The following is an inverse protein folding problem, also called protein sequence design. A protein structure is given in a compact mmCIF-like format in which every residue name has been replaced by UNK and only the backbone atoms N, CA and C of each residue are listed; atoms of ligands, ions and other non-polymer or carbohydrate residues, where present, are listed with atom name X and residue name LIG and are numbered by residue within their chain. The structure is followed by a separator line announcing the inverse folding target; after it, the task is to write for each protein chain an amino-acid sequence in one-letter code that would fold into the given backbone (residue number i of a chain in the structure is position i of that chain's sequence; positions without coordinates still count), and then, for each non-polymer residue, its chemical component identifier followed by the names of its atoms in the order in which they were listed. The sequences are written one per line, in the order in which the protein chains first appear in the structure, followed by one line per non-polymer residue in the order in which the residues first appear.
data_IF_355597948388
#
_entry.id   IF_355597948388
#
_cell.length_a   1.000
_cell.length_b   1.000
_cell.length_c   1.000
_cell.angle_alpha   90.00
_cell.angle_beta   90.00
_cell.angle_gamma   90.00
#
_symmetry.space_group_name_H-M   'P 1'
#
loop_
_entity.id
_entity.type
_entity.pdbx_description
1 polymer ?
#
# COMPACT_ATOMS: atom_id res chain seq x y z
N UNK A 1 -23.60 3.52 -14.59
CA UNK A 1 -22.49 3.74 -13.65
C UNK A 1 -22.78 2.25 -12.93
N UNK A 2 -21.44 1.58 -12.65
CA UNK A 2 -21.61 0.31 -11.87
C UNK A 2 -20.78 1.31 -10.65
N UNK A 3 -21.46 0.53 -9.17
CA UNK A 3 -21.61 0.63 -8.24
C UNK A 3 -20.40 -0.03 -7.99
N UNK A 4 -19.43 0.70 -7.23
CA UNK A 4 -18.40 0.16 -6.53
C UNK A 4 -18.70 -0.49 -5.15
N UNK A 5 -17.89 -1.68 -4.52
CA UNK A 5 -17.91 -2.69 -3.61
C UNK A 5 -17.90 -1.73 -2.29
N UNK A 6 -17.11 -1.11 -2.04
CA UNK A 6 -16.47 0.14 -0.75
C UNK A 6 -17.12 1.78 -1.36
N UNK A 7 -16.99 2.40 -0.31
CA UNK A 7 -16.85 3.84 -0.53
C UNK A 7 -15.46 4.28 -0.32
N UNK A 8 -14.90 4.08 0.47
CA UNK A 8 -13.30 4.20 0.89
C UNK A 8 -12.75 3.13 1.23
N UNK A 9 -11.62 3.01 0.09
CA UNK A 9 -10.61 2.28 0.52
C UNK A 9 -9.10 3.13 1.12
N UNK A 10 -8.25 2.13 1.72
CA UNK A 10 -7.13 2.19 2.25
C UNK A 10 -5.99 0.98 1.99
N UNK A 11 -5.19 1.44 1.70
CA UNK A 11 -4.06 0.75 1.68
C UNK A 11 -2.73 1.13 1.93
N UNK A 12 -1.85 1.01 1.75
CA UNK A 12 -0.08 1.39 2.49
C UNK A 12 0.91 0.34 1.57
N UNK A 13 1.94 1.39 1.73
CA UNK A 13 2.95 1.17 0.76
C UNK A 13 4.06 1.50 1.36
N UNK A 14 5.62 1.26 0.65
CA UNK A 14 6.85 2.35 0.91
C UNK A 14 6.79 3.07 -0.18
N UNK A 15 6.28 2.12 -1.60
CA UNK A 15 6.43 2.89 -2.94
C UNK A 15 8.01 3.49 -3.47
N UNK A 16 8.91 2.78 -2.75
CA UNK A 16 10.26 3.17 -3.30
C UNK A 16 10.12 2.39 -4.59
N UNK A 17 11.23 3.22 -5.34
CA UNK A 17 11.58 3.67 -6.88
C UNK A 17 10.22 2.70 -7.50
N UNK A 18 8.77 3.92 -7.47
CA UNK A 18 7.41 3.59 -7.95
C UNK A 18 7.63 2.20 -9.25
N UNK A 19 7.11 1.48 -9.74
CA UNK A 19 7.32 0.82 -10.55
C UNK A 19 5.57 0.04 -11.10
N UNK A 20 5.50 -1.14 -12.00
CA UNK A 20 3.91 -1.45 -12.37
C UNK A 20 3.51 -2.43 -11.39
N UNK A 21 4.58 -3.30 -10.41
CA UNK A 21 3.53 -3.81 -9.17
C UNK A 21 2.80 -2.85 -8.52
N UNK A 22 3.53 -1.72 -7.63
CA UNK A 22 3.10 -1.09 -7.40
C UNK A 22 1.48 0.02 -7.68
N UNK A 23 1.97 0.35 -9.25
CA UNK A 23 0.27 0.74 -9.48
C UNK A 23 -0.43 -0.14 -10.02
N UNK A 24 -0.40 -1.41 -10.53
CA UNK A 24 -1.57 -2.77 -10.67
C UNK A 24 -2.46 -2.56 -9.18
N UNK A 25 -1.76 -2.66 -8.23
CA UNK A 25 -2.41 -2.94 -6.76
C UNK A 25 -2.98 -1.71 -6.46
N UNK A 26 -2.56 -0.23 -6.76
CA UNK A 26 -3.30 0.93 -6.73
C UNK A 26 -4.66 0.62 -7.61
N UNK A 27 -4.11 0.50 -8.54
CA UNK A 27 -5.37 0.05 -9.82
C UNK A 27 -6.54 -0.75 -9.66
N UNK A 28 -6.24 -2.45 -8.71
CA UNK A 28 -6.82 -2.84 -8.39
C UNK A 28 -7.79 -2.44 -7.17
N UNK A 29 -7.11 -1.71 -6.05
CA UNK A 29 -7.63 -1.18 -5.16
C UNK A 29 -8.64 -0.02 -5.62
N UNK A 30 -8.83 0.43 -6.60
CA UNK A 30 -9.43 1.73 -6.95
C UNK A 30 -10.39 1.33 -7.51
N UNK A 31 -10.64 0.25 -8.42
CA UNK A 31 -11.65 -0.49 -8.95
C UNK A 31 -12.45 -0.52 -8.27
N UNK A 32 -12.30 -1.11 -6.99
CA UNK A 32 -13.06 -1.53 -6.34
C UNK A 32 -13.97 -0.34 -5.00
N UNK A 33 -13.37 0.54 -4.70
CA UNK A 33 -14.05 2.14 -3.73
C UNK A 33 -14.03 2.86 -5.16
N UNK A 34 -14.94 3.58 -4.20
CA UNK A 34 -15.40 5.29 -4.59
C UNK A 34 -14.08 6.13 -4.76
N UNK A 35 -13.70 6.25 -3.49
CA UNK A 35 -12.73 7.62 -2.62
C UNK A 35 -11.33 6.58 -2.12
N UNK A 36 -10.07 6.26 -2.74
CA UNK A 36 -8.78 5.45 -2.46
C UNK A 36 -7.69 6.76 -1.78
N UNK A 37 -7.94 6.44 -0.28
CA UNK A 37 -6.40 6.65 0.40
C UNK A 37 -5.08 6.05 0.52
N UNK A 38 -4.21 6.21 -0.02
CA UNK A 38 -3.08 5.69 -0.42
C UNK A 38 -1.85 5.86 1.02
N UNK A 39 -1.68 5.38 2.28
CA UNK A 39 -0.78 5.81 2.99
C UNK A 39 1.03 5.21 2.65
N UNK A 40 1.90 6.24 2.78
CA UNK A 40 3.21 6.23 1.88
C UNK A 40 3.83 6.06 3.57
N UNK A 41 4.44 4.69 3.55
CA UNK A 41 5.50 4.66 4.78
C UNK A 41 6.56 5.59 4.77
N UNK A 42 6.45 6.25 5.95
CA UNK A 42 7.50 6.86 6.17
C UNK A 42 8.99 6.79 6.20
N UNK A 43 9.81 7.52 6.00
CA UNK A 43 11.39 7.10 6.17
C UNK A 43 11.65 6.45 7.53
N UNK A 44 11.36 7.25 8.50
CA UNK A 44 11.51 7.24 9.97
C UNK A 44 11.02 5.20 10.33
N UNK A 45 9.39 5.06 9.87
CA UNK A 45 9.03 3.95 10.03
C UNK A 45 9.76 2.61 9.41
N UNK A 46 10.45 2.84 8.23
CA UNK A 46 10.77 2.22 7.12
C UNK A 46 12.15 1.68 8.48
N UNK A 47 12.74 2.86 8.42
CA UNK A 47 14.07 2.57 9.22
C UNK A 47 13.81 1.56 10.33
N UNK A 48 13.08 1.41 11.42
CA UNK A 48 11.95 1.35 12.54
C UNK A 48 11.86 -0.33 12.21
N UNK A 49 11.58 -0.58 11.35
CA UNK A 49 10.74 -1.86 10.60
C UNK A 49 12.25 -2.76 10.07
N UNK A 50 12.81 -1.92 8.85
CA UNK A 50 13.90 -2.69 7.96
C UNK A 50 15.02 -2.40 8.65
N UNK A 51 15.09 -1.45 9.02
CA UNK A 51 16.76 -0.97 9.81
C UNK A 51 17.89 -0.52 8.08
N UNK A 52 17.02 0.17 7.64
CA UNK A 52 17.09 0.64 6.25
C UNK A 52 16.33 1.67 5.82
N UNK A 53 16.85 3.07 5.35
CA UNK A 53 15.87 3.98 4.59
C UNK A 53 15.19 3.40 2.83
N UNK A 54 14.69 4.06 2.72
CA UNK A 54 13.76 3.66 1.17
C UNK A 54 15.11 4.30 0.59
N UNK A 55 15.55 4.20 -0.81
CA UNK A 55 16.01 5.15 -1.88
C UNK A 55 15.64 6.17 -2.23
N UNK A 56 14.15 6.13 -2.43
CA UNK A 56 13.97 7.60 -2.44
C UNK A 56 13.41 8.18 -1.48
N UNK A 57 13.33 9.51 -1.06
CA UNK A 57 12.93 9.98 0.12
C UNK A 57 11.79 10.39 0.36
N UNK A 58 11.00 10.07 1.54
CA UNK A 58 9.25 10.04 1.57
C UNK A 58 8.60 11.46 0.57
N UNK A 59 9.21 12.60 0.72
CA UNK A 59 8.71 13.47 0.29
C UNK A 59 8.38 13.12 -1.47
N UNK A 60 9.07 12.85 -1.72
CA UNK A 60 9.31 12.51 -3.74
C UNK A 60 8.10 11.11 -3.67
N UNK A 61 8.38 10.26 -3.00
CA UNK A 61 7.35 9.37 -2.91
C UNK A 61 5.97 9.28 -2.11
N UNK A 62 5.54 10.41 -2.07
CA UNK A 62 4.29 11.17 -1.65
C UNK A 62 4.31 11.76 -3.07
N UNK A 63 4.71 12.61 -2.71
CA UNK A 63 4.66 12.91 -4.37
C UNK A 63 4.18 12.65 -5.51
N UNK A 64 5.01 11.08 -6.19
CA UNK A 64 4.88 10.55 -6.88
C UNK A 64 3.42 9.91 -6.85
N UNK A 65 3.23 8.95 -5.81
CA UNK A 65 1.71 8.80 -5.41
C UNK A 65 0.48 9.56 -5.61
N UNK A 66 0.48 10.96 -5.37
CA UNK A 66 -0.15 11.97 -5.02
C UNK A 66 -0.63 12.13 -6.82
N UNK A 67 0.31 12.03 -7.74
CA UNK A 67 -0.59 12.05 -9.10
C UNK A 67 -0.74 10.82 -10.14
N UNK A 68 -0.92 9.88 -8.73
CA UNK A 68 -1.35 8.86 -9.94
C UNK A 68 -3.22 9.26 -10.30
N UNK A 69 -3.88 9.09 -11.15
CA UNK A 69 -5.21 9.00 -11.30
C UNK A 69 -6.01 8.20 -10.38
N UNK A 70 -5.40 7.03 -9.52
CA UNK A 70 -6.25 6.05 -9.13
C UNK A 70 -6.41 6.79 -7.98
N UNK A 71 -5.55 7.64 -7.08
CA UNK A 71 -5.11 8.14 -6.11
C UNK A 71 -6.02 9.00 -5.56
N UNK A 72 -6.95 9.14 -4.36
CA UNK A 72 -7.79 10.14 -4.20
C UNK A 72 -7.33 10.97 -3.06
N UNK A 73 -6.48 10.46 -2.07
CA UNK A 73 -5.58 11.50 -1.17
C UNK A 73 -4.14 10.29 -0.94
N UNK A 74 -3.53 10.70 -0.52
CA UNK A 74 -2.05 10.67 -0.19
C UNK A 74 -1.91 11.18 1.61
N UNK A 75 -1.75 9.60 2.55
CA UNK A 75 -1.40 10.32 3.87
C UNK A 75 -0.12 9.87 4.38
N UNK A 76 0.72 10.11 5.27
CA UNK A 76 1.71 9.89 5.76
C UNK A 76 1.62 8.19 6.79
N UNK A 77 1.98 7.46 6.27
CA UNK A 77 2.04 6.33 7.70
C UNK A 77 3.30 6.62 8.29
N UNK A 78 2.80 6.91 9.90
CA UNK A 78 3.87 7.06 10.40
C UNK A 78 4.40 6.08 11.52
N UNK A 79 3.10 4.82 11.50
CA UNK A 79 3.33 4.17 12.28
C UNK A 79 2.59 2.35 12.03
N UNK A 80 2.11 1.50 13.05
CA UNK A 80 1.57 0.62 12.22
C UNK A 80 0.32 0.25 13.08
N UNK A 81 -0.40 0.83 13.60
CA UNK A 81 -1.60 0.75 14.38
C UNK A 81 -2.58 1.29 12.49
N UNK A 82 -3.20 0.72 12.22
CA UNK A 82 -3.94 0.25 11.24
C UNK A 82 -5.21 0.67 11.85
N UNK A 83 -5.56 -0.14 12.52
CA UNK A 83 -7.04 0.06 13.61
C UNK A 83 -7.40 1.65 13.50
N UNK A 84 -6.49 2.14 14.16
CA UNK A 84 -6.39 3.46 14.13
C UNK A 84 -6.51 4.69 12.82
N UNK A 85 -6.09 3.94 11.68
CA UNK A 85 -5.92 4.92 10.51
C UNK A 85 -7.38 4.61 10.17
N UNK A 86 -7.85 3.23 9.84
CA UNK A 86 -9.05 3.00 9.55
C UNK A 86 -10.52 3.74 10.01
N UNK A 87 -10.37 3.97 11.49
CA UNK A 87 -11.08 4.86 12.04
C UNK A 87 -11.04 6.15 11.47
N UNK A 88 -9.85 6.57 11.72
CA UNK A 88 -9.92 7.83 11.38
C UNK A 88 -10.07 8.62 10.12
N UNK A 89 -9.37 7.56 9.07
CA UNK A 89 -10.43 7.57 7.29
C UNK A 89 -11.22 7.51 7.49
N UNK A 90 -12.30 6.83 8.01
CA UNK A 90 -13.61 5.99 7.65
C UNK A 90 -13.36 4.83 6.73
N UNK A 91 -12.43 4.61 6.70
CA UNK A 91 -12.26 3.44 5.74
C UNK A 91 -13.06 1.89 5.62
N UNK A 92 -14.11 1.76 4.69
CA UNK A 92 -14.97 0.63 5.27
C UNK A 92 -13.64 -0.86 4.28
N UNK A 93 -12.96 -0.74 3.42
CA UNK A 93 -11.74 -2.04 2.71
C UNK A 93 -10.70 -1.16 3.16
N UNK A 94 -9.87 -2.24 4.07
CA UNK A 94 -8.07 -2.64 3.47
C UNK A 94 -7.41 -3.34 1.93
N UNK A 95 -6.56 -2.76 1.51
CA UNK A 95 -6.38 -3.37 0.48
C UNK A 95 -5.22 -4.06 0.65
N UNK A 96 -4.31 -5.05 0.34
CA UNK A 96 -3.12 -5.58 0.84
C UNK A 96 -3.05 -6.48 -0.06
N UNK A 97 -1.53 -7.00 0.05
CA UNK A 97 -0.85 -7.99 -0.73
C UNK A 97 -1.51 -9.21 -0.60
N UNK A 98 -1.79 -10.27 -1.67
CA UNK A 98 -2.06 -11.87 -1.35
C UNK A 98 -1.26 -12.67 0.08
N UNK A 99 0.39 -12.26 -0.05
CA UNK A 99 0.92 -12.75 0.99
C UNK A 99 0.58 -12.82 2.18
N UNK A 100 0.24 -12.02 2.90
CA UNK A 100 -0.46 -11.86 4.00
C UNK A 100 -1.51 -12.46 4.65
N UNK A 101 -2.53 -13.37 3.35
CA UNK A 101 -3.50 -13.72 3.70
C UNK A 101 -2.95 -14.95 4.67
N UNK A 102 -3.93 -15.11 5.77
CA UNK A 102 -3.51 -16.12 6.83
C UNK A 102 -2.38 -15.86 7.92
N UNK A 103 -1.50 -14.87 7.77
CA UNK A 103 -0.65 -14.64 8.72
C UNK A 103 -1.51 -14.10 10.42
N UNK A 104 -0.83 -14.52 11.43
CA UNK A 104 -1.56 -14.61 12.23
C UNK A 104 -1.98 -12.84 12.53
N UNK A 105 -0.64 -11.36 11.93
CA UNK A 105 -0.77 -10.74 12.26
C UNK A 105 -2.23 -10.17 11.33
N UNK A 106 -2.53 -10.52 10.22
CA UNK A 106 -3.20 -10.50 9.22
C UNK A 106 -4.98 -10.72 9.93
N UNK A 107 -4.34 -11.93 10.95
CA UNK A 107 -5.87 -12.58 11.00
C UNK A 107 -6.42 -11.64 12.50
N UNK A 108 -5.73 -11.07 12.90
CA UNK A 108 -5.90 -10.66 13.91
C UNK A 108 -6.88 -8.78 13.57
N UNK A 109 -6.07 -8.55 12.47
CA UNK A 109 -6.81 -6.63 11.99
C UNK A 109 -7.95 -7.88 11.04
N UNK A 110 -8.21 -8.83 10.86
CA UNK A 110 -9.45 -9.18 9.83
C UNK A 110 -10.66 -9.11 11.16
N UNK A 111 -10.35 -9.64 12.28
CA UNK A 111 -11.25 -9.49 13.53
C UNK A 111 -11.53 -7.86 13.73
N UNK A 112 -10.13 -7.34 13.87
CA UNK A 112 -10.58 -5.74 14.51
C UNK A 112 -11.35 -5.12 13.59
N UNK A 113 -10.67 -5.53 12.51
CA UNK A 113 -11.33 -3.92 11.06
C UNK A 113 -12.89 -4.65 11.13
N UNK A 114 -12.93 -5.66 11.42
CA UNK A 114 -14.79 -6.30 11.05
C UNK A 114 -15.78 -5.68 12.18
N UNK A 115 -14.86 -5.45 13.24
CA UNK A 115 -15.86 -4.45 14.62
C UNK A 115 -16.20 -3.01 14.31
N UNK A 116 -15.34 -2.28 13.14
CA UNK A 116 -15.59 -1.30 12.44
C UNK A 116 -16.57 -1.09 11.14
N UNK A 117 -16.56 -2.27 10.71
CA UNK A 117 -17.14 -2.31 9.64
C UNK A 117 -16.31 -2.00 8.10
N UNK A 118 -15.04 -2.76 8.65
CA UNK A 118 -13.80 -2.24 7.25
C UNK A 118 -13.85 -3.92 7.36
N UNK A 119 -13.56 -4.53 5.97
CA UNK A 119 -13.76 -5.93 5.15
C UNK A 119 -11.67 -5.57 4.77
N UNK A 120 -11.11 -6.66 5.20
CA UNK A 120 -9.69 -6.84 4.20
C UNK A 120 -9.92 -7.32 3.25
N UNK A 121 -9.16 -6.82 1.98
CA UNK A 121 -9.32 -7.29 0.31
C UNK A 121 -8.03 -7.93 0.47
N UNK A 122 -7.20 -8.92 -0.19
CA UNK A 122 -6.28 -9.46 -0.40
C UNK A 122 -6.05 -9.00 -2.22
N UNK A 123 -4.68 -8.95 -2.83
CA UNK A 123 -4.67 -8.55 -4.34
C UNK A 123 -3.93 -9.56 -4.36
N UNK A 124 -3.99 -10.36 -5.77
CA UNK A 124 -2.86 -10.62 -6.37
C UNK A 124 -1.77 -9.98 -6.93
N UNK A 125 -0.26 -10.65 -6.75
CA UNK A 125 1.14 -9.92 -7.12
C UNK A 125 0.85 -9.89 -8.74
N UNK A 126 1.92 -8.54 -9.15
CA UNK A 126 2.10 -8.89 -10.63
C UNK A 126 3.61 -9.69 -10.41
N UNK A 127 3.81 -10.52 -11.40
CA UNK A 127 4.76 -11.35 -10.96
C UNK A 127 5.97 -10.80 -11.62
N UNK A 128 7.08 -10.92 -11.32
CA UNK A 128 8.21 -10.68 -12.04
C UNK A 128 8.57 -9.27 -11.37
N UNK A 129 7.95 -8.37 -10.75
CA UNK A 129 8.37 -6.84 -10.92
C UNK A 129 7.87 -6.99 -9.23
N UNK A 130 9.35 -6.15 -8.59
CA UNK A 130 9.66 -5.74 -7.14
C UNK A 130 10.92 -4.65 -7.01
N UNK A 131 10.61 -3.81 -6.26
CA UNK A 131 11.52 -2.92 -5.71
C UNK A 131 13.11 -3.84 -5.07
N UNK A 132 12.89 -4.92 -4.70
CA UNK A 132 14.20 -6.21 -4.05
C UNK A 132 14.62 -6.30 -5.47
N UNK A 133 13.81 -6.87 -6.59
CA UNK A 133 14.46 -7.59 -8.05
C UNK A 133 15.64 -5.99 -8.83
N UNK A 134 14.38 -4.86 -8.51
CA UNK A 134 15.50 -4.24 -8.67
C UNK A 134 16.33 -3.35 -8.59
N UNK A 135 16.58 -3.61 -7.29
CA UNK A 135 17.49 -3.23 -6.13
C UNK A 135 18.84 -4.14 -6.72
N UNK A 136 18.47 -5.33 -6.87
CA UNK A 136 19.42 -6.89 -7.27
C UNK A 136 20.32 -6.52 -8.50
N UNK A 137 19.19 -6.03 -9.57
CA UNK A 137 19.74 -5.96 -10.77
C UNK A 137 20.92 -5.38 -10.80
N UNK A 138 20.41 -3.52 -10.03
CA UNK A 138 21.67 -2.72 -10.01
C UNK A 138 22.62 -2.76 -9.32
N UNK A 139 22.65 -4.15 -7.91
CA UNK A 139 23.84 -4.22 -7.36
C UNK A 139 24.63 -5.56 -7.95
N UNK A 140 24.04 -6.20 -9.36
CA UNK A 140 24.20 -6.94 -9.89
C UNK A 140 25.45 -6.51 -10.99
N UNK A 141 24.98 -5.55 -11.69
CA UNK A 141 25.75 -4.79 -12.63
C UNK A 141 24.65 -5.04 -13.97
N UNK A 142 23.74 -5.52 -13.67
CA UNK A 142 22.60 -5.51 -14.63
C UNK A 142 21.98 -4.89 -15.50
N UNK A 143 21.94 -4.31 -16.74
CA UNK A 143 21.38 -3.37 -16.89
C UNK A 143 19.60 -3.23 -17.03
N UNK A 144 19.28 -2.36 -16.81
CA UNK A 144 17.71 -2.10 -16.42
C UNK A 144 17.45 -1.63 -17.83
N UNK A 145 16.36 -2.22 -18.98
CA UNK A 145 15.89 -1.60 -19.71
C UNK A 145 15.14 -0.58 -19.89
#
# INVERSE_FOLDING_TARGET
MENKKFKVGYTTGVYDMFHMGHLNVIKKAKEQCDFLIVGVTTDDLCFKRKNKYPIIPQEERMAIVAEMRCVDKVVPQEDMDKLSAVKKYGADAVFVGSDWKGTDAWNKYEKEFAEVGCTVVYLDHTDGISSTILRDRLNSGEKAL
#
